data_IF_791865500211
#
_entry.id   IF_791865500211
#
_cell.length_a   1.000
_cell.length_b   1.000
_cell.length_c   1.000
_cell.angle_alpha   90.00
_cell.angle_beta   90.00
_cell.angle_gamma   90.00
#
_symmetry.space_group_name_H-M   'P 1'
#
loop_
_entity.id
_entity.type
_entity.pdbx_description
1 polymer ?
#
# COMPACT_ATOMS: atom_id res chain seq x y z
N UNK A 1 -5.85 -16.63 13.87
CA UNK A 1 -6.96 -16.95 12.47
C UNK A 1 -7.51 -15.30 12.29
N UNK A 2 -7.12 -14.58 10.67
CA UNK A 2 -7.32 -13.03 11.35
C UNK A 2 -8.95 -13.28 10.81
N UNK A 3 -9.87 -12.45 11.78
CA UNK A 3 -11.45 -12.45 11.73
C UNK A 3 -12.13 -11.50 10.12
N UNK A 4 -10.61 -11.19 9.52
CA UNK A 4 -11.38 -9.82 8.49
C UNK A 4 -10.47 -10.38 7.07
N UNK A 5 -10.46 -9.90 5.93
CA UNK A 5 -10.21 -9.80 5.11
C UNK A 5 -10.11 -8.58 4.88
N UNK A 6 -8.62 -7.93 5.23
CA UNK A 6 -8.00 -6.81 4.93
C UNK A 6 -8.05 -6.59 3.60
N UNK A 7 -7.51 -7.50 2.60
CA UNK A 7 -7.51 -7.06 1.11
C UNK A 7 -8.99 -6.40 0.44
N UNK A 8 -9.76 -7.32 0.83
CA UNK A 8 -11.02 -6.67 0.46
C UNK A 8 -11.66 -5.17 0.71
N UNK A 9 -11.79 -5.48 2.27
CA UNK A 9 -11.81 -4.29 2.99
C UNK A 9 -10.87 -2.94 2.64
N UNK A 10 -10.05 -3.18 2.34
CA UNK A 10 -8.76 -1.78 1.38
C UNK A 10 -9.38 -1.95 0.06
N UNK A 11 -9.36 -2.48 -0.63
CA UNK A 11 -10.16 -2.67 -1.92
C UNK A 11 -11.33 -1.96 -1.91
N UNK A 12 -11.93 -1.87 -1.03
CA UNK A 12 -13.39 -1.55 -1.08
C UNK A 12 -13.07 0.51 -1.28
N UNK A 13 -11.95 1.30 -0.65
CA UNK A 13 -12.21 2.35 -0.93
C UNK A 13 -11.49 2.89 -2.21
N UNK A 14 -11.33 1.85 -3.53
CA UNK A 14 -10.89 1.80 -4.74
C UNK A 14 -12.15 1.66 -5.51
N UNK A 15 -12.43 2.54 -6.36
CA UNK A 15 -13.22 2.60 -7.68
C UNK A 15 -12.73 1.63 -8.35
N UNK A 16 -13.69 0.61 -9.02
CA UNK A 16 -13.50 -0.96 -9.31
C UNK A 16 -12.71 -1.01 -10.36
N UNK A 17 -12.33 -0.04 -11.45
CA UNK A 17 -11.15 0.19 -12.13
C UNK A 17 -9.96 0.37 -12.08
N UNK A 18 -9.75 0.75 -10.75
CA UNK A 18 -8.60 0.97 -9.73
C UNK A 18 -8.02 -0.07 -8.78
N UNK A 19 -8.68 -1.29 -8.51
CA UNK A 19 -8.51 -2.26 -8.16
C UNK A 19 -7.31 -3.22 -8.48
N UNK A 20 -5.89 -2.55 -8.11
CA UNK A 20 -4.74 -3.31 -8.81
C UNK A 20 -4.03 -4.68 -7.96
N UNK A 21 -3.90 -4.79 -6.74
CA UNK A 21 -3.74 -5.49 -5.60
C UNK A 21 -4.70 -7.01 -5.80
N UNK A 22 -4.47 -7.88 -6.51
CA UNK A 22 -5.09 -9.25 -6.92
C UNK A 22 -4.77 -10.05 -5.48
N UNK A 23 -3.60 -10.08 -4.70
CA UNK A 23 -3.61 -10.99 -3.99
C UNK A 23 -2.43 -10.78 -3.01
N UNK A 24 -2.56 -10.79 -1.81
CA UNK A 24 -1.57 -10.20 -0.54
C UNK A 24 -1.04 -11.18 0.34
N UNK A 25 0.20 -11.28 0.94
CA UNK A 25 0.09 -12.64 1.73
C UNK A 25 1.53 -11.23 2.66
N UNK A 26 0.70 -11.09 4.18
CA UNK A 26 1.19 -10.32 5.05
C UNK A 26 2.45 -11.24 5.90
N UNK A 27 3.14 -11.49 6.15
CA UNK A 27 4.68 -12.09 7.18
C UNK A 27 5.20 -11.16 7.99
N UNK A 28 5.29 -10.80 8.97
CA UNK A 28 5.66 -9.75 10.04
C UNK A 28 5.44 -8.28 9.63
N UNK A 29 6.27 -7.66 9.22
CA UNK A 29 6.31 -5.90 8.63
C UNK A 29 6.72 -5.89 7.18
N UNK A 30 6.28 -7.15 6.41
CA UNK A 30 6.30 -7.17 4.87
C UNK A 30 5.26 -7.81 4.42
N UNK A 31 4.62 -7.91 3.28
CA UNK A 31 3.88 -7.67 2.30
C UNK A 31 4.22 -8.34 1.27
N UNK A 32 3.75 -9.41 0.72
CA UNK A 32 4.12 -9.47 -0.64
C UNK A 32 2.67 -9.24 -1.76
N UNK A 33 2.48 -9.04 -2.67
CA UNK A 33 1.70 -8.48 -3.27
C UNK A 33 1.46 -9.09 -4.93
N UNK A 34 0.40 -9.68 -5.35
CA UNK A 34 0.44 -10.03 -6.83
C UNK A 34 -0.59 -8.96 -7.47
N UNK A 35 0.02 -7.97 -8.64
CA UNK A 35 -1.02 -6.61 -8.91
C UNK A 35 -1.46 -6.91 -10.62
N UNK A 36 -2.05 -6.33 -10.87
CA UNK A 36 -2.44 -6.21 -12.80
C UNK A 36 -2.98 -5.05 -12.66
N UNK A 37 -2.58 -4.06 -13.27
CA UNK A 37 -2.90 -2.39 -14.03
C UNK A 37 -3.70 -3.10 -15.43
N UNK A 38 -4.63 -3.57 -16.25
CA UNK A 38 -4.71 -3.86 -17.46
C UNK A 38 -5.39 -2.34 -17.77
N UNK A 39 -5.48 -1.56 -17.70
CA UNK A 39 -5.52 -0.10 -17.97
C UNK A 39 -5.44 0.87 -16.81
N UNK A 40 -5.43 1.91 -17.83
CA UNK A 40 -5.15 3.43 -16.17
C UNK A 40 -6.61 3.59 -16.14
N UNK A 41 -6.91 3.90 -14.78
CA UNK A 41 -8.22 4.23 -14.24
C UNK A 41 -8.16 5.96 -14.20
N UNK A 42 -7.26 6.63 -14.19
CA UNK A 42 -7.00 8.17 -14.83
C UNK A 42 -7.10 8.32 -15.95
N UNK A 43 -8.10 9.42 -16.59
CA UNK A 43 -8.04 9.85 -18.20
C UNK A 43 -6.70 9.69 -18.84
N UNK A 44 -6.74 9.19 -19.41
CA UNK A 44 -5.77 9.60 -20.41
C UNK A 44 -5.97 8.94 -21.77
N UNK A 45 -5.64 9.37 -22.70
CA UNK A 45 -6.01 8.90 -24.05
C UNK A 45 -4.32 8.46 -24.22
N UNK A 46 -4.60 6.92 -24.84
CA UNK A 46 -3.14 5.83 -24.89
C UNK A 46 -3.15 4.68 -24.95
N UNK A 47 -2.46 3.25 -25.48
CA UNK A 47 -2.21 2.54 -25.71
C UNK A 47 -1.44 2.57 -24.14
N UNK A 48 -1.85 1.78 -23.33
CA UNK A 48 -0.87 1.75 -21.86
C UNK A 48 0.46 0.31 -22.74
N UNK A 49 1.50 0.66 -22.07
CA UNK A 49 2.55 -0.24 -22.54
C UNK A 49 3.78 -0.62 -21.13
N UNK A 50 3.33 0.32 -20.33
CA UNK A 50 4.40 0.24 -19.33
C UNK A 50 3.83 0.86 -17.59
N UNK A 51 4.03 0.60 -16.79
CA UNK A 51 3.67 1.19 -15.34
C UNK A 51 4.17 2.43 -15.23
N UNK A 52 3.37 3.50 -15.52
CA UNK A 52 3.72 4.69 -14.62
C UNK A 52 3.63 4.93 -13.31
N UNK A 53 4.39 6.11 -12.86
CA UNK A 53 4.34 6.61 -11.50
C UNK A 53 3.19 6.61 -10.66
N UNK A 54 2.14 7.40 -11.05
CA UNK A 54 1.29 7.29 -10.59
C UNK A 54 0.22 6.25 -9.89
N UNK A 55 0.29 5.08 -10.99
CA UNK A 55 -0.01 3.54 -10.65
C UNK A 55 1.14 2.70 -9.79
N UNK A 56 2.10 3.24 -10.03
CA UNK A 56 3.00 3.01 -8.71
C UNK A 56 2.86 3.47 -7.51
N UNK A 57 1.87 4.51 -7.42
CA UNK A 57 1.46 5.20 -5.95
C UNK A 57 0.03 4.23 -5.40
N UNK A 58 -0.82 4.03 -6.54
CA UNK A 58 -1.90 3.54 -6.14
C UNK A 58 -1.60 2.28 -5.93
N UNK A 59 -0.68 1.18 -6.54
CA UNK A 59 -0.59 -0.09 -6.20
C UNK A 59 0.16 0.22 -4.57
N UNK A 60 1.39 0.91 -4.44
CA UNK A 60 2.14 1.07 -2.73
C UNK A 60 0.53 1.19 -1.85
N UNK A 61 -0.54 2.31 -2.08
CA UNK A 61 -1.13 2.84 -1.65
C UNK A 61 -2.17 1.29 -0.94
N UNK A 62 -2.63 0.45 -1.83
CA UNK A 62 -3.16 -0.56 -1.96
C UNK A 62 -2.56 -1.58 -0.49
N UNK A 63 -1.16 -2.35 -1.02
CA UNK A 63 -0.61 -2.81 -0.32
C UNK A 63 -0.03 -2.20 0.91
N UNK A 64 0.28 -1.03 1.20
CA UNK A 64 0.50 -0.13 2.70
C UNK A 64 -0.98 -0.49 3.74
N UNK A 65 -2.06 -0.01 2.86
CA UNK A 65 -2.94 -0.08 4.10
C UNK A 65 -3.60 -1.43 4.22
N UNK A 66 -3.40 -2.35 3.03
CA UNK A 66 -3.96 -3.89 3.96
C UNK A 66 -2.52 -4.39 4.75
N UNK A 67 -1.52 -3.94 4.60
CA UNK A 67 -0.22 -4.22 5.47
C UNK A 67 -0.83 -3.35 7.15
N UNK A 68 -1.07 -1.70 6.70
CA UNK A 68 -1.03 -1.54 8.30
C UNK A 68 -2.49 -1.59 8.50
N UNK A 69 -3.60 -2.11 8.46
CA UNK A 69 -4.87 -2.64 8.34
C UNK A 69 -4.77 -3.84 9.65
N UNK A 70 -3.61 -4.46 9.06
CA UNK A 70 -3.02 -5.77 9.88
C UNK A 70 -2.17 -5.38 10.94
N UNK A 71 -1.36 -4.23 10.98
CA UNK A 71 -0.99 -4.18 11.97
C UNK A 71 -1.73 -3.21 13.08
N UNK A 72 -2.65 -2.40 12.84
CA UNK A 72 -4.05 -1.76 13.50
C UNK A 72 -4.36 -2.48 14.39
N UNK A 73 -5.38 -3.53 13.52
CA UNK A 73 -6.42 -3.83 14.44
C UNK A 73 -6.05 -4.89 14.86
N UNK A 74 -4.68 -5.82 14.94
CA UNK A 74 -4.07 -6.63 15.81
C UNK A 74 -3.24 -6.08 17.01
N UNK A 75 -2.98 -4.89 16.39
CA UNK A 75 -1.88 -3.95 17.92
C UNK A 75 -0.79 -4.89 17.58
N UNK A 76 -0.26 -4.90 16.43
CA UNK A 76 1.28 -5.48 16.52
C UNK A 76 2.35 -3.93 16.48
N UNK A 77 4.10 -4.61 17.26
CA UNK A 77 4.72 -3.74 17.32
C UNK A 77 4.56 -2.64 18.51
N UNK A 78 3.55 -2.95 19.14
CA UNK A 78 3.26 -1.60 20.00
C UNK A 78 2.46 -0.47 19.42
N UNK A 79 1.61 -0.53 18.22
CA UNK A 79 1.03 0.55 17.59
C UNK A 79 -0.51 0.45 18.98
N UNK A 80 -1.02 1.33 18.83
CA UNK A 80 -2.21 1.48 19.26
C UNK A 80 -3.43 0.61 18.72
N UNK A 81 -4.04 -0.28 19.29
CA UNK A 81 -5.54 -0.87 18.55
C UNK A 81 -6.04 -0.22 17.68
N UNK A 82 -6.57 -0.47 17.04
CA UNK A 82 -7.86 0.05 16.08
C UNK A 82 -9.08 -0.45 15.56
N UNK A 83 -9.74 -0.35 16.18
CA UNK A 83 -11.10 -1.21 15.57
C UNK A 83 -11.44 -0.86 14.00
N UNK A 84 -11.69 -2.01 13.57
CA UNK A 84 -11.47 -2.33 11.93
C UNK A 84 -13.10 -1.05 11.32
N UNK A 85 -13.84 -1.09 11.75
CA UNK A 85 -14.84 -0.17 11.67
C UNK A 85 -14.11 1.96 12.32
N UNK A 86 -13.26 1.40 12.37
CA UNK A 86 -12.64 3.46 12.74
C UNK A 86 -11.50 3.32 11.69
N UNK A 87 -10.72 2.52 10.95
CA UNK A 87 -9.56 1.99 10.26
C UNK A 87 -9.82 2.69 9.06
N UNK A 88 -10.72 1.85 8.05
CA UNK A 88 -10.64 2.27 7.02
C UNK A 88 -11.39 3.82 6.97
N UNK A 89 -12.69 4.13 7.46
CA UNK A 89 -13.53 5.53 7.20
C UNK A 89 -12.77 6.32 7.75
N UNK A 90 -11.29 6.35 8.58
CA UNK A 90 -11.08 7.27 9.37
C UNK A 90 -9.20 7.98 9.11
N UNK A 91 -9.00 6.82 9.36
CA UNK A 91 -7.64 6.63 9.31
C UNK A 91 -7.03 6.51 7.85
N UNK A 92 -7.50 5.69 7.16
CA UNK A 92 -7.52 5.73 5.71
C UNK A 92 -7.78 6.72 5.30
N UNK A 93 -8.92 7.03 4.99
CA UNK A 93 -9.41 8.43 4.20
C UNK A 93 -9.08 9.56 4.74
N UNK A 94 -8.80 9.98 6.06
CA UNK A 94 -8.15 11.17 6.56
C UNK A 94 -6.60 11.36 7.38
N UNK A 95 -6.26 10.62 7.99
CA UNK A 95 -4.97 10.52 8.98
C UNK A 95 -4.14 9.67 8.47
N UNK A 96 -4.10 9.01 7.05
CA UNK A 96 -2.73 8.45 6.67
C UNK A 96 -2.31 9.89 5.88
N UNK A 97 -1.03 10.18 5.46
CA UNK A 97 0.04 11.20 4.40
C UNK A 97 1.11 10.86 4.58
N UNK A 98 1.17 10.38 2.86
CA UNK A 98 2.68 10.10 2.19
C UNK A 98 3.67 11.44 2.51
N UNK A 99 4.74 11.42 3.06
CA UNK A 99 5.41 12.28 3.72
C UNK A 99 6.62 12.75 2.41
N UNK A 100 7.03 11.65 1.60
CA UNK A 100 7.99 11.17 1.05
C UNK A 100 7.48 10.28 0.33
N UNK A 101 7.68 10.40 -1.33
CA UNK A 101 7.50 9.08 -2.09
C UNK A 101 9.04 9.64 -2.95
N UNK A 102 9.97 8.87 -2.98
CA UNK A 102 11.18 8.40 -4.08
C UNK A 102 10.97 7.18 -4.82
N UNK A 103 11.04 7.14 -6.26
CA UNK A 103 10.51 6.10 -6.57
C UNK A 103 11.77 5.98 -7.99
N UNK A 104 12.43 4.98 -8.73
CA UNK A 104 13.47 4.79 -9.41
C UNK A 104 12.64 3.51 -10.34
N UNK A 105 13.07 3.87 -11.98
CA UNK A 105 12.81 2.80 -12.73
C UNK A 105 13.63 2.37 -13.51
N UNK A 106 14.27 1.09 -12.81
CA UNK A 106 15.44 0.55 -13.98
C UNK A 106 14.94 -0.08 -15.05
N UNK A 107 13.79 -0.92 -14.89
CA UNK A 107 13.19 -1.66 -15.92
C UNK A 107 11.58 -1.55 -16.06
N UNK A 108 11.16 -1.74 -17.55
CA UNK A 108 10.21 -1.81 -17.64
C UNK A 108 9.39 -3.03 -16.89
N UNK A 109 8.01 -3.05 -16.40
CA UNK A 109 7.68 -4.11 -16.11
C UNK A 109 5.81 -4.38 -16.35
N UNK A 110 5.60 -5.83 -16.76
CA UNK A 110 4.65 -6.05 -17.71
C UNK A 110 3.44 -5.66 -16.38
N UNK A 111 2.97 -4.39 -16.91
CA UNK A 111 1.63 -4.05 -16.10
C UNK A 111 0.12 -4.81 -15.75
N UNK A 112 0.06 -6.26 -16.75
CA UNK A 112 -1.02 -7.00 -16.93
C UNK A 112 -0.68 -8.02 -15.78
N UNK A 113 0.47 -8.24 -15.20
CA UNK A 113 0.43 -9.42 -14.57
C UNK A 113 2.06 -9.13 -13.96
N UNK A 114 2.04 -8.50 -12.52
CA UNK A 114 3.36 -8.70 -11.84
C UNK A 114 3.15 -8.61 -10.23
N UNK A 115 4.28 -8.69 -9.57
CA UNK A 115 4.61 -8.72 -8.18
C UNK A 115 5.62 -7.73 -7.59
N UNK A 116 5.20 -7.80 -6.09
CA UNK A 116 6.23 -6.61 -5.18
C UNK A 116 6.13 -6.80 -3.86
N UNK A 117 7.07 -6.34 -3.55
CA UNK A 117 7.19 -6.58 -1.90
C UNK A 117 7.29 -5.20 -1.08
N UNK A 118 6.55 -5.00 -0.10
CA UNK A 118 6.84 -3.59 0.52
C UNK A 118 7.14 -4.58 1.64
N UNK A 119 8.13 -3.65 2.34
CA UNK A 119 8.45 -3.68 3.92
C UNK A 119 8.90 -2.34 4.52
N UNK A 120 8.08 -2.55 6.14
CA UNK A 120 8.16 -1.50 6.63
C UNK A 120 9.25 -1.75 7.69
N UNK A 121 10.60 -0.93 6.92
CA UNK A 121 11.71 -0.64 7.46
C UNK A 121 12.53 -0.19 8.98
N UNK A 122 11.27 1.00 9.41
CA UNK A 122 10.88 1.46 10.40
C UNK A 122 9.76 2.03 10.97
N UNK A 123 9.48 2.05 12.56
CA UNK A 123 8.15 2.92 12.84
C UNK A 123 8.98 3.91 14.12
N UNK A 124 8.38 5.06 14.05
CA UNK A 124 9.20 6.14 14.88
C UNK A 124 7.66 6.29 15.25
N UNK A 125 7.58 6.40 16.67
CA UNK A 125 6.27 7.58 17.36
C UNK A 125 6.27 8.21 17.50
N UNK A 126 5.69 9.63 17.71
CA UNK A 126 5.59 10.66 18.36
C UNK A 126 4.10 11.61 18.75
N UNK A 127 4.51 11.60 19.99
CA UNK A 127 3.38 12.10 20.43
C UNK A 127 1.89 11.01 20.21
N UNK A 128 0.60 11.76 19.33
CA UNK A 128 -0.35 10.91 18.91
C UNK A 128 -0.23 10.32 17.01
N UNK A 129 1.34 10.63 16.60
CA UNK A 129 1.53 10.08 15.00
C UNK A 129 2.69 8.85 15.21
N UNK A 130 2.07 8.23 14.30
CA UNK A 130 3.43 7.33 13.68
C UNK A 130 3.82 7.09 12.29
N UNK A 131 5.09 7.16 12.46
CA UNK A 131 5.87 7.51 11.29
C UNK A 131 6.11 6.28 10.34
N UNK A 132 6.40 5.97 9.20
CA UNK A 132 6.25 4.36 9.05
C UNK A 132 7.36 4.81 7.69
N UNK A 133 8.95 3.91 7.71
CA UNK A 133 9.78 4.06 6.84
C UNK A 133 9.60 3.13 5.59
N UNK A 134 9.26 2.88 4.72
CA UNK A 134 9.16 1.84 4.02
C UNK A 134 9.78 1.86 2.59
N UNK A 135 9.95 0.50 2.06
CA UNK A 135 10.87 0.09 0.69
C UNK A 135 9.43 -0.79 0.28
N UNK A 136 9.48 -0.51 -1.48
CA UNK A 136 8.70 -1.41 -2.17
C UNK A 136 9.25 -1.64 -3.35
N UNK A 137 9.90 -2.74 -3.62
CA UNK A 137 10.83 -3.76 -4.62
C UNK A 137 9.08 -4.10 -5.71
N UNK A 138 9.42 -3.93 -6.79
CA UNK A 138 8.63 -4.32 -7.78
C UNK A 138 9.75 -4.88 -8.83
N UNK A 139 8.63 -6.33 -9.65
CA UNK A 139 9.31 -7.05 -10.36
C UNK A 139 10.71 -7.39 -10.28
N UNK A 140 11.15 -7.71 -8.74
CA UNK A 140 12.24 -7.87 -8.35
C UNK A 140 13.83 -6.63 -8.96
N UNK A 141 13.28 -5.48 -8.47
CA UNK A 141 14.40 -4.37 -8.75
C UNK A 141 13.73 -3.74 -9.90
N UNK A 142 13.02 -4.14 -10.72
CA UNK A 142 12.67 -3.46 -12.06
C UNK A 142 12.30 -1.85 -11.71
N UNK A 143 11.61 -1.60 -10.49
CA UNK A 143 10.79 -0.82 -9.98
C UNK A 143 11.33 -0.22 -8.62
N UNK A 144 11.51 0.32 -7.96
CA UNK A 144 11.67 0.90 -6.80
C UNK A 144 10.90 1.75 -5.69
N UNK A 145 10.31 1.89 -4.73
CA UNK A 145 10.14 2.99 -4.29
C UNK A 145 10.28 3.00 -2.52
N UNK A 146 10.70 4.43 -2.19
CA UNK A 146 11.45 4.52 -0.64
C UNK A 146 10.17 5.46 -0.43
N UNK A 147 9.43 5.15 0.70
CA UNK A 147 8.00 5.92 0.53
C UNK A 147 8.24 6.48 2.49
N UNK A 148 7.35 7.12 2.91
CA UNK A 148 7.40 7.42 4.44
C UNK A 148 6.22 7.94 4.74
N UNK A 149 5.18 7.67 5.38
CA UNK A 149 4.02 7.91 5.58
C UNK A 149 3.92 8.27 6.96
N UNK A 150 3.07 9.22 7.25
CA UNK A 150 2.42 9.96 8.79
C UNK A 150 0.93 9.15 8.99
N UNK A 151 0.91 8.21 9.87
CA UNK A 151 -0.50 8.32 10.29
C UNK A 151 -0.91 8.50 11.59
N UNK A 152 -1.73 9.31 11.51
CA UNK A 152 -2.48 9.95 12.97
C UNK A 152 -3.64 9.62 13.55
N UNK A 153 -3.73 8.81 14.62
CA UNK A 153 -4.29 8.25 15.76
C UNK A 153 -4.72 9.22 16.74
N UNK A 154 -5.22 9.85 17.01
CA UNK A 154 -5.30 10.97 17.92
C UNK A 154 -6.57 11.21 17.74
#
# INVERSE_FOLDING_TARGET
>A
MNKYDFLELTLNNYANNCRYLKEVKILDKEAWGRFSVPSTCYEVEGIKSHLHAVEVMIIYEQIIYTLLANLFINGLYGLKQIPVDIFFPTIVDERIVIAKFNTRFYKQVDHREFTGILRIEKIICRKNSYFFYTSFDISSGAQVAEVVLRVDVG
#
